data_IF_625103305598
#
_entry.id   IF_625103305598
#
_cell.length_a   1.000
_cell.length_b   1.000
_cell.length_c   1.000
_cell.angle_alpha   90.00
_cell.angle_beta   90.00
_cell.angle_gamma   90.00
#
_symmetry.space_group_name_H-M   'P 1'
#
loop_
_entity.id
_entity.type
_entity.pdbx_description
1 polymer ?
#
# COMPACT_ATOMS: atom_id res chain seq x y z
N UNK A 1 -25.19 -15.00 -18.92
CA UNK A 1 -24.72 -13.55 -19.39
C UNK A 1 -23.14 -14.18 -19.39
N UNK A 2 -22.32 -12.84 -19.99
CA UNK A 2 -21.10 -13.10 -20.47
C UNK A 2 -20.47 -11.56 -19.22
N UNK A 3 -19.54 -12.43 -18.19
CA UNK A 3 -18.46 -10.99 -17.41
C UNK A 3 -18.49 -9.69 -18.07
N UNK A 4 -18.13 -8.59 -17.02
CA UNK A 4 -18.12 -7.56 -17.64
C UNK A 4 -17.44 -6.87 -16.76
N UNK A 5 -16.27 -6.57 -16.54
CA UNK A 5 -15.43 -5.94 -15.77
C UNK A 5 -14.69 -4.70 -15.76
N UNK A 6 -15.24 -3.62 -15.46
CA UNK A 6 -14.31 -2.58 -16.02
C UNK A 6 -13.24 -2.46 -14.55
N UNK A 7 -11.74 -1.66 -14.74
CA UNK A 7 -11.11 -1.83 -14.02
C UNK A 7 -10.66 0.10 -13.96
N UNK A 8 -10.79 0.90 -12.94
CA UNK A 8 -10.55 2.71 -13.03
C UNK A 8 -9.69 2.76 -12.51
N UNK A 9 -8.75 3.56 -12.66
CA UNK A 9 -7.24 4.22 -12.19
C UNK A 9 -7.13 5.25 -12.38
N UNK A 10 -6.89 5.77 -11.21
CA UNK A 10 -6.68 6.79 -11.48
C UNK A 10 -4.85 7.74 -11.64
N UNK A 11 -5.10 8.39 -12.45
CA UNK A 11 -3.55 8.97 -13.12
C UNK A 11 -2.66 9.56 -12.39
N UNK A 12 -1.38 9.00 -11.96
CA UNK A 12 -0.46 9.81 -11.28
C UNK A 12 -1.52 10.41 -9.89
N UNK A 13 -2.09 9.40 -8.89
CA UNK A 13 -2.97 10.05 -8.29
C UNK A 13 -2.66 10.81 -7.35
N UNK A 14 -1.96 10.84 -6.62
CA UNK A 14 -1.45 11.83 -5.14
C UNK A 14 -1.20 12.77 -6.31
N UNK A 15 -0.25 12.96 -7.03
CA UNK A 15 0.18 14.65 -8.03
C UNK A 15 -1.21 15.00 -8.13
N UNK A 16 -2.07 14.23 -9.02
CA UNK A 16 -3.22 14.52 -9.36
C UNK A 16 -4.19 15.15 -8.29
N UNK A 17 -4.00 14.82 -7.48
CA UNK A 17 -4.74 15.07 -5.58
C UNK A 17 -4.92 16.38 -5.65
N UNK A 18 -3.27 16.93 -5.26
CA UNK A 18 -2.61 18.22 -4.89
C UNK A 18 -2.83 18.60 -6.63
N UNK A 19 -2.54 18.50 -6.98
CA UNK A 19 -2.78 19.55 -8.72
C UNK A 19 -4.08 20.16 -8.32
N UNK A 20 -5.26 19.15 -8.29
CA UNK A 20 -7.05 19.58 -8.45
C UNK A 20 -7.23 20.44 -7.09
N UNK A 21 -6.63 20.21 -5.91
CA UNK A 21 -6.49 21.33 -4.45
C UNK A 21 -6.17 22.18 -4.55
N UNK A 22 -4.92 22.38 -5.38
CA UNK A 22 -3.83 23.87 -5.80
C UNK A 22 -4.52 24.90 -6.89
N UNK A 23 -5.22 24.11 -8.02
CA UNK A 23 -5.73 24.92 -8.64
C UNK A 23 -7.26 25.69 -8.84
N UNK A 24 -7.81 24.42 -8.21
CA UNK A 24 -9.18 25.10 -7.10
C UNK A 24 -8.91 26.58 -5.89
N UNK A 25 -7.70 26.65 -5.35
CA UNK A 25 -7.01 27.75 -4.91
C UNK A 25 -6.79 29.00 -5.20
N UNK A 26 -6.51 28.72 -6.87
CA UNK A 26 -5.93 29.54 -7.63
C UNK A 26 -4.42 29.55 -7.76
N UNK A 27 -3.89 28.22 -7.36
CA UNK A 27 -2.23 28.17 -7.27
C UNK A 27 -1.91 27.24 -8.90
N UNK A 28 -0.52 27.35 -9.29
CA UNK A 28 -0.46 27.02 -10.45
C UNK A 28 -0.81 25.39 -10.44
N UNK A 29 -0.73 24.88 -11.88
CA UNK A 29 -1.50 23.23 -11.76
C UNK A 29 0.59 22.50 -11.72
N UNK A 30 0.61 21.96 -10.94
CA UNK A 30 1.59 21.35 -11.06
C UNK A 30 1.65 19.61 -11.98
N UNK A 31 0.84 19.70 -12.86
CA UNK A 31 0.54 18.95 -13.68
C UNK A 31 1.53 19.22 -15.00
N UNK A 32 1.35 20.80 -14.95
CA UNK A 32 1.90 21.13 -16.41
C UNK A 32 3.67 21.18 -16.01
N UNK A 33 4.29 21.52 -14.87
CA UNK A 33 5.52 21.98 -14.74
C UNK A 33 6.01 20.30 -14.08
N UNK A 34 7.61 20.45 -13.96
CA UNK A 34 8.06 19.44 -13.44
C UNK A 34 7.84 19.47 -11.86
N UNK A 35 7.18 18.59 -11.33
CA UNK A 35 6.98 18.76 -9.91
C UNK A 35 6.61 17.27 -9.44
N UNK A 36 7.03 16.77 -8.70
CA UNK A 36 6.67 15.69 -7.68
C UNK A 36 6.37 15.75 -5.98
N UNK A 37 5.61 14.39 -5.68
CA UNK A 37 5.20 14.73 -4.43
C UNK A 37 6.27 13.84 -3.53
N UNK A 38 6.50 13.97 -2.93
CA UNK A 38 7.79 13.36 -1.96
C UNK A 38 7.69 13.81 -0.17
N UNK A 39 8.98 13.41 -0.14
CA UNK A 39 8.86 13.96 2.01
C UNK A 39 10.22 14.66 1.69
N UNK A 40 10.72 15.05 2.77
CA UNK A 40 11.49 16.08 3.22
C UNK A 40 12.88 15.61 2.87
N UNK A 41 13.59 15.96 1.75
CA UNK A 41 15.08 15.99 1.16
C UNK A 41 15.85 15.49 1.94
N UNK A 42 15.81 16.38 3.31
CA UNK A 42 16.86 16.19 4.32
C UNK A 42 17.05 15.40 4.95
N UNK A 43 15.74 14.15 5.19
CA UNK A 43 15.33 13.05 5.72
C UNK A 43 15.99 12.12 4.82
N UNK A 44 16.33 10.67 5.20
CA UNK A 44 16.54 9.51 4.89
C UNK A 44 15.77 8.86 4.30
N UNK A 45 14.28 9.09 4.87
CA UNK A 45 12.76 8.95 4.07
C UNK A 45 12.21 9.53 3.29
N UNK A 46 12.98 10.56 2.48
CA UNK A 46 12.48 11.84 1.76
C UNK A 46 12.44 10.80 0.53
N UNK A 47 11.55 10.08 0.01
CA UNK A 47 11.62 9.57 -1.67
C UNK A 47 10.51 10.19 -2.20
N UNK A 48 10.36 10.27 -3.84
CA UNK A 48 9.57 10.66 -4.67
C UNK A 48 8.35 9.52 -5.03
N UNK A 49 7.00 10.18 -4.57
CA UNK A 49 5.90 9.00 -4.43
C UNK A 49 4.77 9.32 -5.63
N UNK A 50 4.86 10.26 -5.89
CA UNK A 50 4.17 10.43 -7.24
C UNK A 50 4.79 11.95 -7.95
N UNK A 51 4.73 11.74 -9.40
CA UNK A 51 5.62 12.95 -10.34
C UNK A 51 5.19 13.51 -11.23
N UNK A 52 5.31 14.32 -11.70
CA UNK A 52 4.50 14.74 -13.23
C UNK A 52 4.73 14.28 -14.62
N UNK A 53 4.15 14.25 -15.47
CA UNK A 53 4.65 14.16 -17.10
C UNK A 53 5.99 14.94 -17.81
N UNK A 54 6.28 16.18 -17.09
CA UNK A 54 7.33 16.85 -17.55
C UNK A 54 8.36 16.14 -16.24
N UNK A 55 8.32 15.96 -15.16
CA UNK A 55 9.40 15.57 -14.23
C UNK A 55 9.51 14.29 -15.35
N UNK A 56 8.89 13.53 -15.53
CA UNK A 56 9.69 12.08 -15.81
C UNK A 56 10.40 12.35 -17.31
N UNK A 57 10.42 13.17 -18.06
CA UNK A 57 10.92 13.46 -19.31
C UNK A 57 12.67 13.93 -18.46
N UNK A 58 12.63 14.39 -17.26
CA UNK A 58 13.59 14.30 -16.51
C UNK A 58 14.48 12.85 -16.14
N UNK A 59 13.77 12.06 -16.26
CA UNK A 59 14.02 10.73 -15.79
C UNK A 59 14.01 10.43 -14.30
N UNK A 60 12.91 11.68 -13.76
CA UNK A 60 12.67 11.18 -12.12
C UNK A 60 11.89 9.77 -12.21
N UNK A 61 12.12 9.12 -10.78
CA UNK A 61 11.14 7.97 -10.84
C UNK A 61 10.53 8.03 -9.39
N UNK A 62 9.71 7.32 -9.50
CA UNK A 62 9.31 7.06 -8.25
C UNK A 62 9.85 5.85 -7.38
N UNK A 63 9.43 5.98 -5.91
CA UNK A 63 10.77 5.36 -5.38
C UNK A 63 11.81 5.74 -5.31
N UNK A 64 12.46 7.14 -5.74
CA UNK A 64 13.85 7.09 -5.83
C UNK A 64 14.22 8.38 -4.39
N UNK A 65 15.32 8.42 -4.07
CA UNK A 65 15.29 9.77 -3.04
C UNK A 65 15.29 11.00 -3.82
N UNK A 66 14.67 11.85 -3.09
CA UNK A 66 14.00 13.59 -3.29
C UNK A 66 15.50 13.55 -3.65
N UNK A 67 16.84 13.52 -3.20
CA UNK A 67 17.77 14.60 -3.64
C UNK A 67 18.49 13.83 -4.69
N UNK A 68 18.21 12.55 -4.99
CA UNK A 68 18.78 12.13 -6.51
C UNK A 68 17.69 12.59 -7.47
N UNK A 69 16.42 12.74 -7.39
CA UNK A 69 15.32 13.53 -8.34
C UNK A 69 15.71 14.92 -8.72
N UNK A 70 16.14 15.77 -7.49
CA UNK A 70 16.71 17.19 -7.70
C UNK A 70 18.11 16.96 -8.51
N UNK A 71 19.01 16.13 -8.46
CA UNK A 71 19.99 16.47 -8.93
C UNK A 71 19.65 15.98 -10.66
N UNK A 72 18.90 15.25 -11.19
CA UNK A 72 18.54 15.19 -12.09
C UNK A 72 17.56 16.21 -12.96
N UNK A 73 17.09 16.58 -12.01
CA UNK A 73 15.38 17.95 -12.72
C UNK A 73 15.91 19.13 -11.61
N UNK A 74 17.08 20.02 -11.69
CA UNK A 74 17.58 21.08 -10.44
C UNK A 74 15.83 22.25 -9.92
N UNK A 75 15.04 22.18 -11.26
CA UNK A 75 14.17 23.30 -10.99
C UNK A 75 12.63 22.34 -10.70
N UNK A 76 12.77 20.70 -10.05
CA UNK A 76 11.44 19.99 -9.86
C UNK A 76 10.63 20.55 -8.57
N UNK A 77 9.98 21.25 -8.65
CA UNK A 77 8.93 21.25 -7.18
C UNK A 77 8.80 20.33 -6.62
N UNK A 78 8.96 20.00 -5.24
CA UNK A 78 8.22 19.15 -4.52
C UNK A 78 7.66 19.26 -3.36
N UNK A 79 6.52 18.94 -3.51
CA UNK A 79 5.18 19.14 -2.30
C UNK A 79 5.33 17.88 -1.53
N UNK A 80 5.11 18.19 -0.31
CA UNK A 80 4.56 17.04 0.79
C UNK A 80 3.52 16.71 0.39
N UNK A 81 3.52 15.22 1.10
CA UNK A 81 2.25 14.30 0.82
C UNK A 81 1.11 14.60 1.82
N UNK A 82 0.16 15.07 1.38
CA UNK A 82 -1.38 15.04 2.39
C UNK A 82 -2.39 14.29 1.88
N UNK A 83 -2.09 12.76 3.16
CA UNK A 83 -2.64 11.65 3.03
C UNK A 83 -4.23 11.80 3.64
N UNK A 84 -4.24 13.12 4.20
CA UNK A 84 -5.83 13.18 4.19
C UNK A 84 -6.64 14.03 3.35
N UNK A 85 -5.95 14.38 2.24
CA UNK A 85 -6.25 14.96 0.80
C UNK A 85 -6.69 13.96 0.01
N UNK A 86 -5.88 12.47 0.39
CA UNK A 86 -5.63 11.61 -0.43
C UNK A 86 -7.31 11.04 -0.45
N UNK A 87 -7.05 10.55 0.78
CA UNK A 87 -8.49 9.39 1.30
C UNK A 87 -9.30 10.29 0.93
N UNK A 88 -9.92 11.63 1.06
CA UNK A 88 -11.01 12.14 0.61
C UNK A 88 -10.97 12.02 -0.80
N UNK A 89 -9.98 12.66 -1.49
CA UNK A 89 -10.76 12.22 -3.26
C UNK A 89 -10.67 10.87 -3.69
N UNK A 90 -9.52 9.62 -2.83
CA UNK A 90 -10.28 8.07 -2.65
C UNK A 90 -11.68 7.96 -2.70
N UNK A 91 -12.31 8.41 -1.82
CA UNK A 91 -13.58 8.83 -0.89
C UNK A 91 -14.32 8.94 -2.18
N UNK A 92 -14.49 10.01 -2.75
CA UNK A 92 -15.17 10.79 -3.63
C UNK A 92 -15.44 10.46 -4.89
N UNK A 93 -14.09 9.86 -5.58
CA UNK A 93 -14.00 9.36 -6.59
C UNK A 93 -14.86 7.40 -7.22
N UNK A 94 -14.04 6.77 -5.78
CA UNK A 94 -14.85 5.40 -5.54
C UNK A 94 -16.43 5.80 -5.13
N UNK A 95 -16.96 6.93 -4.62
CA UNK A 95 -18.87 6.90 -4.91
C UNK A 95 -18.95 6.89 -5.93
N UNK A 96 -18.49 7.80 -6.94
CA UNK A 96 -18.97 7.97 -8.48
C UNK A 96 -19.44 6.55 -8.73
N UNK A 97 -17.53 6.10 -8.74
CA UNK A 97 -17.99 4.81 -9.73
C UNK A 97 -18.80 3.96 -9.13
N UNK A 98 -19.04 3.84 -7.70
CA UNK A 98 -20.00 2.83 -7.46
C UNK A 98 -21.59 3.30 -7.68
N UNK A 99 -21.99 4.41 -8.17
CA UNK A 99 -23.39 4.24 -8.98
C UNK A 99 -23.23 3.97 -9.88
N UNK A 100 -22.41 3.43 -10.46
CA UNK A 100 -22.65 2.30 -11.92
C UNK A 100 -22.61 0.99 -12.30
N UNK A 101 -22.14 0.72 -10.61
CA UNK A 101 -21.48 -0.72 -10.74
C UNK A 101 -22.78 -1.58 -9.54
N UNK A 102 -23.21 -2.78 -9.78
CA UNK A 102 -24.06 -3.42 -8.44
C UNK A 102 -23.36 -3.72 -7.84
N UNK A 103 -21.72 -4.06 -8.05
CA UNK A 103 -20.53 -4.58 -6.88
C UNK A 103 -19.29 -3.70 -7.47
N UNK A 104 -18.47 -3.60 -6.30
CA UNK A 104 -17.48 -2.61 -6.81
C UNK A 104 -16.74 -3.47 -5.54
N UNK A 105 -15.19 -3.77 -5.89
CA UNK A 105 -14.03 -3.89 -5.40
C UNK A 105 -13.05 -2.70 -5.16
N UNK A 106 -12.83 -2.41 -3.37
CA UNK A 106 -11.77 -1.37 -3.26
C UNK A 106 -10.49 -1.34 -3.84
N UNK A 107 -9.66 -1.78 -4.91
CA UNK A 107 -8.44 -2.70 -4.88
C UNK A 107 -7.23 -1.83 -4.23
N UNK A 108 -7.28 -1.13 -4.65
CA UNK A 108 -6.17 0.21 -3.82
C UNK A 108 -6.99 1.87 -3.29
N UNK A 109 -5.67 3.05 -2.94
CA UNK A 109 -6.28 3.97 -2.25
C UNK A 109 -6.66 4.36 -3.83
N UNK A 110 -6.48 4.59 -5.15
CA UNK A 110 -6.96 4.67 -6.04
C UNK A 110 -7.25 3.96 -7.52
N UNK A 111 -7.57 3.08 -7.35
CA UNK A 111 -7.99 1.83 -8.08
C UNK A 111 -9.53 1.04 -7.50
N UNK A 112 -10.22 0.91 -8.72
CA UNK A 112 -11.60 -0.04 -7.96
C UNK A 112 -11.57 -1.08 -9.81
N UNK A 113 -12.05 -2.41 -9.15
CA UNK A 113 -12.54 -2.75 -10.07
C UNK A 113 -14.38 -3.12 -9.67
N UNK A 114 -15.13 -2.67 -11.02
CA UNK A 114 -16.32 -2.66 -10.92
C UNK A 114 -17.23 -3.99 -11.90
N UNK A 115 -17.88 -4.66 -11.52
CA UNK A 115 -18.72 -5.39 -12.10
C UNK A 115 -20.07 -5.21 -12.86
N UNK A 116 -19.93 -4.64 -14.10
CA UNK A 116 -20.86 -4.52 -14.53
C UNK A 116 -22.13 -5.70 -15.53
N UNK A 117 -21.36 -6.63 -15.15
CA UNK A 117 -22.22 -7.87 -15.05
C UNK A 117 -23.76 -8.26 -15.67
N UNK A 118 -24.47 -8.15 -16.03
CA UNK A 118 -25.95 -7.57 -16.28
C UNK A 118 -26.59 -6.20 -16.28
N UNK A 119 -25.82 -4.85 -16.79
CA UNK A 119 -26.11 -4.15 -16.68
C UNK A 119 -26.99 -3.53 -17.99
N UNK A 120 -26.58 -4.44 -18.85
CA UNK A 120 -26.30 -3.97 -20.22
C UNK A 120 -27.77 -2.99 -20.76
N UNK A 121 -28.89 -3.30 -19.48
CA UNK A 121 -30.42 -3.07 -19.87
C UNK A 121 -30.40 -1.38 -19.91
N UNK A 122 -29.56 -0.87 -18.96
CA UNK A 122 -29.37 0.39 -18.11
C UNK A 122 -28.11 1.33 -19.04
N UNK A 123 -26.78 0.18 -19.22
CA UNK A 123 -25.86 0.50 -20.42
C UNK A 123 -25.29 -0.15 -21.38
N UNK A 124 -26.32 -0.02 -22.46
CA UNK A 124 -26.27 -0.85 -23.51
C UNK A 124 -24.80 -0.77 -24.15
N UNK A 125 -23.94 0.34 -24.43
CA UNK A 125 -22.55 0.63 -24.96
C UNK A 125 -21.43 0.42 -23.96
N UNK A 126 -20.87 -0.47 -22.89
CA UNK A 126 -19.72 -0.02 -22.32
C UNK A 126 -18.65 0.66 -22.72
N UNK A 127 -18.44 0.92 -23.58
CA UNK A 127 -17.44 1.83 -23.66
C UNK A 127 -17.81 3.50 -23.54
N UNK A 128 -19.11 3.67 -24.23
CA UNK A 128 -19.80 4.97 -23.92
C UNK A 128 -19.73 5.21 -22.15
N UNK A 129 -20.30 3.99 -21.63
CA UNK A 129 -20.60 3.92 -20.34
C UNK A 129 -19.10 4.84 -19.42
N UNK A 130 -17.73 3.54 -20.02
CA UNK A 130 -16.58 3.79 -19.26
C UNK A 130 -15.88 5.74 -19.92
N UNK A 131 -16.48 5.70 -20.90
CA UNK A 131 -16.07 7.53 -21.05
C UNK A 131 -17.06 8.45 -20.06
N UNK A 132 -18.28 8.05 -19.97
CA UNK A 132 -19.11 8.74 -18.61
C UNK A 132 -18.63 8.94 -17.77
N UNK A 133 -18.26 7.43 -16.99
CA UNK A 133 -17.92 7.65 -15.82
C UNK A 133 -16.36 7.87 -15.53
N UNK A 134 -15.71 8.33 -16.53
CA UNK A 134 -14.29 9.16 -17.00
C UNK A 134 -14.41 10.22 -16.83
N UNK A 135 -14.88 10.81 -17.54
CA UNK A 135 -15.66 12.69 -17.84
C UNK A 135 -16.50 13.44 -16.72
N UNK A 136 -17.03 12.48 -15.89
CA UNK A 136 -17.65 12.30 -14.49
C UNK A 136 -16.99 12.93 -13.50
N UNK A 137 -15.68 11.92 -13.44
CA UNK A 137 -14.84 11.81 -12.45
C UNK A 137 -13.80 13.48 -12.42
N UNK A 138 -13.28 13.72 -14.37
CA UNK A 138 -12.98 14.66 -14.24
C UNK A 138 -13.62 16.10 -14.17
N UNK A 139 -15.00 16.14 -14.54
CA UNK A 139 -15.88 17.45 -14.41
C UNK A 139 -16.05 17.49 -12.73
N UNK A 140 -16.08 16.69 -11.90
CA UNK A 140 -16.95 16.85 -10.39
C UNK A 140 -15.23 16.53 -9.84
N UNK A 141 -14.24 16.00 -9.90
CA UNK A 141 -13.19 16.15 -9.14
C UNK A 141 -11.67 16.80 -9.54
N UNK A 142 -11.74 17.13 -10.93
CA UNK A 142 -10.31 17.94 -11.93
C UNK A 142 -9.68 16.90 -12.00
N UNK A 143 -10.12 15.52 -11.81
CA UNK A 143 -8.38 14.56 -11.98
C UNK A 143 -8.59 13.48 -12.93
N UNK A 144 -7.60 13.03 -13.90
CA UNK A 144 -8.20 12.04 -14.83
C UNK A 144 -7.66 10.63 -14.59
N UNK A 145 -9.14 9.25 -14.83
CA UNK A 145 -8.53 8.20 -14.89
C UNK A 145 -8.32 7.76 -15.83
N UNK A 146 -8.03 6.27 -16.08
CA UNK A 146 -7.73 5.28 -17.05
C UNK A 146 -8.44 4.32 -17.03
N UNK A 147 -9.43 3.90 -17.84
CA UNK A 147 -11.12 2.89 -17.64
C UNK A 147 -10.25 1.17 -18.83
N UNK A 148 -9.78 0.52 -17.93
CA UNK A 148 -9.75 -1.01 -18.42
C UNK A 148 -11.19 -1.88 -18.90
N UNK A 149 -11.54 -1.99 -20.06
CA UNK A 149 -12.99 -2.85 -19.90
C UNK A 149 -12.15 -4.80 -20.48
N UNK A 150 -12.82 -5.61 -19.66
CA UNK A 150 -12.91 -6.75 -20.17
C UNK A 150 -13.59 -7.86 -19.24
N UNK A 151 -13.93 -9.08 -19.61
CA UNK A 151 -14.59 -10.38 -19.46
C UNK A 151 -13.70 -10.50 -17.49
N UNK A 152 -12.33 -10.38 -17.33
CA UNK A 152 -12.16 -10.63 -15.98
C UNK A 152 -11.24 -9.23 -15.38
N UNK A 153 -11.08 -9.80 -14.26
CA UNK A 153 -10.03 -8.47 -13.51
C UNK A 153 -8.46 -8.14 -14.15
N UNK A 154 -8.18 -9.19 -14.54
CA UNK A 154 -6.45 -9.32 -15.08
C UNK A 154 -6.82 -8.75 -16.00
N UNK A 155 -7.39 -8.43 -17.38
CA UNK A 155 -7.81 -8.16 -18.57
C UNK A 155 -8.31 -6.75 -18.65
N UNK A 156 -8.87 -6.36 -17.82
CA UNK A 156 -9.67 -5.43 -17.23
C UNK A 156 -8.33 -4.33 -16.89
N UNK A 157 -7.51 -4.71 -15.66
CA UNK A 157 -6.45 -4.20 -15.28
C UNK A 157 -5.10 -4.16 -16.23
N UNK A 158 -5.40 -5.04 -16.68
CA UNK A 158 -4.21 -4.79 -18.16
C UNK A 158 -4.64 -3.50 -18.97
N UNK A 159 -5.56 -3.94 -19.53
CA UNK A 159 -6.07 -2.76 -20.68
C UNK A 159 -6.29 -1.47 -20.00
N UNK A 160 -6.27 -0.96 -18.61
CA UNK A 160 -6.10 0.22 -18.13
C UNK A 160 -4.77 0.81 -17.87
N UNK A 161 -3.75 0.17 -18.17
CA UNK A 161 -2.10 0.20 -18.38
C UNK A 161 -2.04 0.46 -19.82
N UNK A 162 -2.24 0.55 -20.84
CA UNK A 162 -2.04 0.34 -21.85
C UNK A 162 -1.71 1.64 -22.63
N UNK A 163 -1.85 2.58 -22.43
CA UNK A 163 -1.91 4.33 -22.80
C UNK A 163 -2.43 5.15 -21.82
N UNK A 164 -1.75 5.73 -20.68
CA UNK A 164 -2.59 7.10 -20.08
C UNK A 164 -1.81 7.90 -20.66
N UNK A 165 -2.36 9.10 -20.09
CA UNK A 165 -4.02 9.52 -19.38
C UNK A 165 -4.88 9.51 -19.97
N UNK A 166 -6.01 9.32 -19.60
CA UNK A 166 -7.22 9.60 -19.40
C UNK A 166 -7.63 9.11 -21.01
N UNK A 167 -7.37 7.52 -20.90
CA UNK A 167 -8.36 6.60 -21.86
C UNK A 167 -9.10 5.80 -21.59
N UNK A 168 -9.96 4.99 -22.35
CA UNK A 168 -10.67 3.76 -22.22
C UNK A 168 -10.26 3.13 -23.27
N UNK A 169 -9.80 1.23 -22.55
CA UNK A 169 -9.10 0.23 -23.43
C UNK A 169 -10.12 -0.49 -23.30
N UNK A 170 -10.16 -1.43 -23.92
CA UNK A 170 -10.35 -3.37 -24.22
C UNK A 170 -9.55 -4.14 -23.92
N UNK A 171 -9.54 -5.09 -23.67
CA UNK A 171 -8.45 -6.37 -23.80
C UNK A 171 -10.08 -7.52 -23.66
N UNK A 172 -10.37 -7.72 -24.44
CA UNK A 172 -11.64 -9.13 -24.52
C UNK A 172 -10.39 -9.87 -25.14
N UNK A 173 -10.85 -11.46 -24.89
CA UNK A 173 -10.36 -12.32 -24.92
C UNK A 173 -9.67 -13.15 -26.76
N UNK A 174 -10.63 -12.38 -27.80
CA UNK A 174 -10.36 -12.31 -28.95
C UNK A 174 -9.13 -11.17 -28.85
N UNK A 175 -8.92 -10.31 -28.13
CA UNK A 175 -7.92 -8.96 -28.44
C UNK A 175 -6.26 -9.65 -28.28
N UNK A 176 -6.39 -10.75 -27.32
CA UNK A 176 -5.33 -10.94 -26.07
C UNK A 176 -3.83 -11.60 -27.18
N UNK A 177 -4.05 -11.94 -28.44
CA UNK A 177 -3.09 -12.20 -29.37
C UNK A 177 -2.40 -10.71 -29.76
N UNK A 178 -3.22 -10.11 -29.95
CA UNK A 178 -3.15 -8.83 -30.29
C UNK A 178 -1.96 -7.79 -29.70
N UNK A 179 -3.40 -7.27 -28.71
CA UNK A 179 -2.59 -6.51 -27.95
C UNK A 179 -2.13 -7.07 -26.54
N UNK A 180 -2.35 -8.00 -26.17
CA UNK A 180 -1.38 -8.45 -25.18
C UNK A 180 -0.15 -8.97 -24.94
N UNK A 181 0.19 -9.71 -26.10
CA UNK A 181 1.09 -11.12 -25.98
C UNK A 181 2.17 -10.57 -26.47
N UNK A 182 2.29 -9.03 -27.92
CA UNK A 182 3.78 -8.45 -27.86
C UNK A 182 4.44 -7.89 -27.15
N UNK A 183 3.37 -7.67 -25.79
CA UNK A 183 4.61 -7.20 -24.39
C UNK A 183 4.98 -7.24 -24.11
N UNK A 184 6.21 -6.43 -23.50
CA UNK A 184 7.21 -7.27 -22.53
C UNK A 184 7.09 -8.13 -21.39
N UNK A 185 7.55 -8.72 -21.18
CA UNK A 185 7.20 -9.76 -19.67
C UNK A 185 6.99 -9.22 -18.64
N UNK A 186 7.81 -8.21 -18.39
CA UNK A 186 7.72 -7.44 -17.29
C UNK A 186 5.92 -6.39 -16.97
N UNK A 187 5.51 -6.25 -18.15
CA UNK A 187 4.02 -5.72 -18.03
C UNK A 187 3.29 -6.70 -17.80
N UNK A 188 2.93 -8.26 -17.64
CA UNK A 188 1.81 -8.98 -16.98
C UNK A 188 1.96 -8.24 -15.37
N UNK A 189 1.03 -8.51 -15.34
CA UNK A 189 0.29 -8.39 -13.84
C UNK A 189 1.15 -9.30 -12.87
N UNK A 190 1.42 -8.76 -11.29
CA UNK A 190 1.99 -9.53 -10.41
C UNK A 190 3.43 -9.96 -10.87
N UNK A 191 4.00 -10.02 -11.92
CA UNK A 191 5.53 -10.50 -12.42
C UNK A 191 6.66 -9.47 -11.58
N UNK A 192 6.98 -9.91 -10.31
CA UNK A 192 8.26 -8.95 -9.88
C UNK A 192 9.55 -9.55 -10.74
N UNK A 193 10.36 -8.41 -10.24
CA UNK A 193 11.64 -8.41 -11.16
C UNK A 193 12.60 -9.64 -10.77
N UNK A 194 12.23 -10.74 -9.67
CA UNK A 194 13.29 -11.63 -9.73
C UNK A 194 12.42 -13.21 -10.27
N UNK A 195 10.92 -13.13 -10.94
CA UNK A 195 10.54 -13.73 -11.93
C UNK A 195 10.97 -13.37 -13.60
N UNK A 196 10.70 -12.34 -13.26
CA UNK A 196 10.87 -11.70 -14.63
C UNK A 196 12.69 -11.83 -15.03
N UNK A 197 13.59 -12.16 -14.47
CA UNK A 197 14.75 -12.30 -14.81
C UNK A 197 15.07 -13.88 -15.56
N UNK A 198 14.31 -14.58 -13.79
CA UNK A 198 14.46 -15.90 -14.14
C UNK A 198 14.09 -16.51 -15.65
N UNK A 199 12.92 -15.69 -15.90
CA UNK A 199 12.08 -15.99 -17.55
C UNK A 199 12.77 -15.11 -18.73
N UNK A 200 13.36 -14.30 -18.23
CA UNK A 200 14.06 -13.42 -19.67
C UNK A 200 15.50 -14.43 -19.65
N UNK A 201 16.33 -14.65 -18.41
CA UNK A 201 17.52 -15.69 -18.50
C UNK A 201 17.27 -17.03 -19.66
N UNK A 202 15.97 -17.39 -19.22
CA UNK A 202 15.70 -18.64 -19.91
C UNK A 202 14.98 -18.76 -21.14
N UNK A 203 14.94 -17.51 -21.59
CA UNK A 203 14.82 -17.49 -22.75
C UNK A 203 12.98 -16.20 -22.92
N UNK A 204 12.33 -16.32 -22.49
CA UNK A 204 10.89 -15.85 -22.46
C UNK A 204 10.91 -14.25 -22.30
N UNK A 205 10.68 -13.47 -23.29
CA UNK A 205 10.80 -11.87 -23.07
C UNK A 205 9.44 -11.31 -23.34
N UNK A 206 8.19 -11.93 -23.95
CA UNK A 206 7.57 -11.53 -23.95
C UNK A 206 6.55 -12.19 -23.42
N UNK A 207 4.87 -11.77 -22.90
CA UNK A 207 3.58 -12.15 -22.43
C UNK A 207 3.59 -13.56 -23.57
N UNK A 208 3.67 -13.76 -24.91
CA UNK A 208 3.42 -14.37 -25.92
C UNK A 208 3.60 -15.69 -25.73
N UNK A 209 5.16 -15.49 -25.65
CA UNK A 209 6.01 -16.49 -25.50
C UNK A 209 6.23 -17.12 -24.49
N UNK A 210 5.45 -16.55 -23.08
CA UNK A 210 5.29 -17.67 -21.80
C UNK A 210 4.10 -18.29 -21.97
N UNK A 211 3.07 -17.44 -22.67
CA UNK A 211 1.81 -18.18 -22.71
C UNK A 211 1.49 -19.36 -23.88
N UNK A 212 2.68 -19.34 -24.40
CA UNK A 212 3.16 -21.24 -25.61
C UNK A 212 3.87 -21.91 -24.55
N UNK A 213 4.23 -21.66 -23.72
CA UNK A 213 5.25 -22.52 -22.88
C UNK A 213 4.43 -23.41 -22.58
N UNK A 214 5.24 -24.39 -21.90
CA UNK A 214 4.64 -25.82 -21.12
C UNK A 214 4.23 -25.01 -19.75
N UNK A 215 3.34 -25.64 -19.04
CA UNK A 215 2.90 -24.99 -17.32
C UNK A 215 4.01 -26.03 -16.72
N UNK A 216 4.29 -26.75 -16.96
CA UNK A 216 5.21 -27.72 -16.17
C UNK A 216 6.85 -26.79 -16.10
N UNK A 217 7.31 -26.81 -17.06
CA UNK A 217 8.39 -25.87 -17.59
C UNK A 217 8.54 -24.39 -16.77
N UNK A 218 7.68 -23.59 -16.79
CA UNK A 218 7.29 -22.42 -16.15
C UNK A 218 7.32 -22.97 -14.40
N UNK A 219 6.94 -23.84 -13.98
CA UNK A 219 6.63 -24.16 -12.85
C UNK A 219 7.95 -24.69 -12.04
N UNK A 220 8.84 -25.63 -13.13
CA UNK A 220 10.11 -25.49 -12.38
C UNK A 220 11.07 -24.46 -12.41
N UNK A 221 10.69 -23.19 -13.37
CA UNK A 221 11.49 -22.16 -13.15
C UNK A 221 11.02 -20.92 -11.52
N UNK A 222 9.87 -20.93 -11.62
CA UNK A 222 9.15 -20.12 -10.67
C UNK A 222 8.85 -20.21 -9.56
N UNK A 223 8.49 -21.81 -9.31
CA UNK A 223 7.58 -23.16 -8.32
C UNK A 223 6.34 -22.68 -8.80
N UNK A 224 5.75 -24.17 -8.26
CA UNK A 224 4.63 -24.56 -8.73
C UNK A 224 3.24 -23.36 -8.70
N UNK A 225 3.10 -22.91 -7.46
CA UNK A 225 2.23 -21.94 -7.01
C UNK A 225 2.14 -20.00 -8.46
N UNK A 226 3.38 -20.22 -8.38
CA UNK A 226 3.70 -18.80 -9.00
C UNK A 226 3.43 -19.12 -10.56
N UNK A 227 3.93 -20.16 -10.56
CA UNK A 227 4.37 -21.02 -12.31
C UNK A 227 2.94 -20.98 -12.97
N UNK A 228 2.09 -21.76 -11.74
CA UNK A 228 0.84 -21.97 -12.42
C UNK A 228 0.11 -20.60 -12.45
N UNK A 229 0.17 -19.62 -11.87
CA UNK A 229 -0.71 -18.00 -11.93
C UNK A 229 -0.11 -17.91 -12.91
N UNK A 230 1.11 -17.28 -13.10
CA UNK A 230 1.71 -16.41 -14.67
C UNK A 230 1.03 -17.09 -16.00
N UNK A 231 0.69 -18.66 -15.67
CA UNK A 231 1.03 -19.33 -17.23
C UNK A 231 -0.87 -19.24 -17.69
N UNK A 232 -1.60 -18.93 -16.20
CA UNK A 232 -2.80 -18.79 -16.90
C UNK A 232 -2.77 -17.20 -16.80
N UNK A 233 -2.33 -16.43 -16.50
CA UNK A 233 -2.53 -15.38 -16.48
C UNK A 233 -2.13 -14.51 -17.71
N UNK A 234 -0.62 -15.23 -18.35
CA UNK A 234 -0.27 -15.09 -19.65
C UNK A 234 -1.31 -15.54 -21.01
N UNK A 235 -2.54 -16.18 -20.50
CA UNK A 235 -3.42 -16.61 -21.25
C UNK A 235 -4.75 -15.69 -21.24
N UNK A 236 -4.17 -14.73 -20.07
CA UNK A 236 -5.67 -13.87 -19.73
C UNK A 236 -6.82 -14.67 -18.64
N UNK A 237 -6.28 -15.69 -18.30
CA UNK A 237 -7.37 -16.37 -17.39
C UNK A 237 -7.45 -16.58 -16.01
N UNK A 238 -8.78 -15.63 -15.27
CA UNK A 238 -8.51 -15.19 -14.14
C UNK A 238 -9.66 -15.23 -13.85
N UNK A 239 -10.43 -16.14 -12.83
CA UNK A 239 -11.40 -16.56 -12.40
C UNK A 239 -11.93 -15.77 -11.19
N UNK A 240 -10.93 -15.09 -10.62
CA UNK A 240 -11.41 -13.53 -9.08
C UNK A 240 -12.82 -13.21 -9.20
N UNK A 241 -13.42 -13.42 -8.28
CA UNK A 241 -14.90 -12.29 -8.55
C UNK A 241 -14.27 -11.01 -8.28
N UNK A 242 -15.14 -10.04 -8.49
CA UNK A 242 -15.01 -8.44 -7.56
C UNK A 242 -15.47 -8.85 -6.20
N UNK A 243 -14.62 -8.35 -5.35
CA UNK A 243 -15.03 -8.73 -4.09
C UNK A 243 -15.43 -7.08 -3.07
N UNK A 244 -16.96 -7.31 -2.41
CA UNK A 244 -17.53 -5.88 -2.28
C UNK A 244 -16.54 -5.91 -0.52
N UNK A 245 -16.43 -6.78 0.13
CA UNK A 245 -15.85 -6.80 1.08
C UNK A 245 -14.54 -7.15 0.83
N UNK A 246 -13.46 -6.54 1.36
CA UNK A 246 -11.93 -6.90 1.71
C UNK A 246 -12.01 -8.15 2.56
N UNK A 247 -11.09 -8.86 2.01
CA UNK A 247 -10.32 -10.23 2.95
C UNK A 247 -10.04 -10.02 4.11
N UNK A 248 -10.51 -10.40 5.35
CA UNK A 248 -10.08 -10.56 6.06
C UNK A 248 -8.08 -9.81 6.49
N UNK A 249 -7.78 -9.16 6.95
CA UNK A 249 -6.42 -9.27 7.27
C UNK A 249 -5.92 -10.06 7.84
N UNK A 250 -4.70 -10.54 7.29
CA UNK A 250 -4.26 -11.74 7.93
C UNK A 250 -2.50 -11.19 8.80
N UNK A 251 -2.70 -10.29 9.20
CA UNK A 251 -1.56 -9.27 9.99
C UNK A 251 -1.50 -7.87 10.26
N UNK A 252 -0.51 -7.42 11.18
CA UNK A 252 -0.61 -5.94 11.19
C UNK A 252 0.85 -5.58 11.45
N UNK A 253 1.13 -4.55 10.79
CA UNK A 253 2.63 -4.53 10.91
C UNK A 253 3.30 -2.91 10.58
N UNK A 254 3.98 -2.63 11.53
CA UNK A 254 4.85 -1.46 11.31
C UNK A 254 6.34 -1.24 11.35
N UNK A 255 6.37 -0.24 10.20
CA UNK A 255 8.27 -0.40 9.82
C UNK A 255 8.59 1.10 10.10
N UNK A 256 9.71 1.46 10.84
CA UNK A 256 9.94 2.82 10.59
C UNK A 256 11.87 2.34 10.45
N UNK A 257 12.17 3.42 9.51
CA UNK A 257 13.56 3.58 9.00
C UNK A 257 13.88 5.10 9.92
N UNK A 258 15.07 5.22 10.31
CA UNK A 258 16.10 5.96 11.13
C UNK A 258 16.27 7.00 9.97
N UNK A 259 16.65 8.17 11.14
CA UNK A 259 17.31 9.54 9.98
C UNK A 259 18.88 9.13 10.46
N UNK A 260 19.28 8.73 11.44
CA UNK A 260 20.21 8.17 11.91
C UNK A 260 20.59 7.01 12.33
N UNK A 261 21.70 6.17 12.18
CA UNK A 261 21.87 4.96 12.42
C UNK A 261 21.78 4.62 14.26
N UNK A 262 21.19 3.30 14.21
CA UNK A 262 21.28 3.17 15.63
C UNK A 262 21.88 2.01 16.04
N UNK A 263 22.46 2.25 17.19
CA UNK A 263 23.87 1.39 17.74
C UNK A 263 23.80 0.93 18.75
N UNK A 264 22.50 1.27 19.72
CA UNK A 264 22.21 0.98 21.45
C UNK A 264 20.96 0.43 21.27
N UNK A 265 20.48 -0.54 22.49
CA UNK A 265 19.48 -0.76 22.93
C UNK A 265 18.69 0.07 23.81
N UNK A 266 19.52 1.16 23.90
CA UNK A 266 18.99 2.21 24.64
C UNK A 266 17.92 3.17 23.95
N UNK A 267 18.60 3.24 22.69
CA UNK A 267 17.98 4.28 21.65
C UNK A 267 17.07 3.38 20.71
N UNK A 268 16.69 1.81 20.61
CA UNK A 268 15.91 0.76 20.28
C UNK A 268 14.36 1.07 21.01
N UNK A 269 14.97 0.91 22.39
CA UNK A 269 13.61 0.29 22.85
C UNK A 269 12.48 1.26 23.46
N UNK A 270 12.84 2.47 22.82
CA UNK A 270 11.51 3.44 23.24
C UNK A 270 11.01 3.75 21.44
N UNK A 271 11.49 3.04 20.34
CA UNK A 271 11.16 3.02 19.47
C UNK A 271 10.39 1.74 19.07
N UNK A 272 10.54 0.56 19.72
CA UNK A 272 9.89 -0.58 19.71
C UNK A 272 9.18 -0.64 20.30
N UNK A 273 8.65 -0.02 21.14
CA UNK A 273 8.02 0.47 22.35
C UNK A 273 6.61 1.19 21.59
N UNK A 274 7.12 2.08 20.71
CA UNK A 274 6.30 2.82 19.45
C UNK A 274 5.44 2.16 18.99
N UNK A 275 6.15 1.21 18.05
CA UNK A 275 6.23 0.58 17.04
C UNK A 275 4.92 -0.55 17.91
N UNK A 276 5.07 -0.88 18.93
CA UNK A 276 4.28 -2.13 19.44
C UNK A 276 3.21 -1.55 19.93
N UNK A 277 3.27 -0.41 20.16
CA UNK A 277 1.77 0.82 20.55
C UNK A 277 0.94 0.95 19.39
N UNK A 278 1.20 1.93 18.14
CA UNK A 278 0.86 1.63 16.93
C UNK A 278 0.24 0.10 16.46
N UNK A 279 0.99 -0.58 16.09
CA UNK A 279 0.04 -2.32 15.78
C UNK A 279 -0.51 -2.83 16.67
N UNK A 280 -0.93 -2.52 17.98
CA UNK A 280 -1.22 -3.31 18.76
C UNK A 280 -3.07 -2.21 18.88
N UNK A 281 -2.64 -0.89 18.87
CA UNK A 281 -3.25 -0.31 18.37
C UNK A 281 -4.34 0.08 17.07
N UNK A 282 -3.97 -0.73 15.81
CA UNK A 282 -4.61 -1.24 14.99
C UNK A 282 -5.17 -2.26 14.72
N UNK A 283 -4.81 -3.65 15.64
CA UNK A 283 -4.93 -4.75 15.63
C UNK A 283 -6.14 -4.39 16.78
N UNK A 284 -6.17 -3.87 17.73
CA UNK A 284 -7.77 -3.91 18.69
C UNK A 284 -8.43 -3.13 18.22
N UNK A 285 -8.50 -2.38 17.19
CA UNK A 285 -9.65 -1.66 16.21
C UNK A 285 -10.38 -2.35 15.63
N UNK A 286 -9.95 -3.62 14.98
CA UNK A 286 -10.38 -4.52 14.51
C UNK A 286 -10.96 -5.56 15.31
N UNK A 287 -10.91 -5.78 16.41
CA UNK A 287 -11.50 -6.91 17.44
C UNK A 287 -10.54 -7.83 17.31
N UNK A 288 -9.00 -8.02 17.20
CA UNK A 288 -8.39 -8.85 16.91
C UNK A 288 -7.48 -9.39 17.63
N UNK A 289 -6.93 -10.50 18.27
CA UNK A 289 -5.76 -10.69 19.23
C UNK A 289 -4.82 -11.29 18.19
N UNK A 290 -3.59 -11.18 18.86
CA UNK A 290 -2.52 -12.02 18.06
C UNK A 290 -1.61 -13.00 18.53
N UNK A 291 -1.25 -13.93 18.20
CA UNK A 291 -0.86 -15.06 18.77
C UNK A 291 1.00 -15.59 18.10
N UNK A 292 1.35 -14.53 17.37
CA UNK A 292 2.57 -14.86 16.85
C UNK A 292 3.17 -12.83 16.87
N UNK A 293 3.64 -12.93 16.97
CA UNK A 293 5.04 -11.69 17.04
C UNK A 293 6.33 -11.87 16.14
N UNK A 294 6.29 -11.00 15.34
CA UNK A 294 7.35 -11.11 14.59
C UNK A 294 8.36 -9.42 14.62
N UNK A 295 9.73 -9.54 14.56
CA UNK A 295 10.74 -8.50 14.96
C UNK A 295 11.66 -8.45 13.53
N UNK A 296 12.01 -7.57 13.08
CA UNK A 296 12.75 -7.38 11.90
C UNK A 296 13.49 -5.99 11.46
N UNK A 297 14.62 -6.27 11.62
CA UNK A 297 15.18 -5.11 11.37
C UNK A 297 16.06 -4.94 9.88
N UNK A 298 16.77 -3.97 9.43
CA UNK A 298 17.61 -3.05 8.42
C UNK A 298 19.05 -3.17 8.82
N UNK A 299 20.00 -3.23 8.44
CA UNK A 299 20.96 -3.24 8.28
C UNK A 299 21.73 -2.02 7.41
N UNK A 300 22.99 -1.55 7.84
CA UNK A 300 23.35 -0.16 6.81
C UNK A 300 23.44 -1.10 5.55
N UNK A 301 23.77 -2.46 4.59
CA UNK A 301 24.31 -2.69 3.57
C UNK A 301 22.96 -3.25 2.87
N UNK A 302 21.72 -2.43 3.67
CA UNK A 302 19.85 -3.02 3.57
C UNK A 302 19.49 -4.46 3.15
N UNK A 303 20.28 -5.37 4.02
CA UNK A 303 19.81 -6.34 4.63
C UNK A 303 18.72 -6.11 5.69
N UNK A 304 17.79 -7.28 5.23
CA UNK A 304 16.75 -6.96 6.55
C UNK A 304 17.21 -8.84 6.97
N UNK A 305 16.45 -8.87 7.94
CA UNK A 305 16.82 -9.81 9.05
C UNK A 305 15.60 -10.07 10.14
N UNK A 306 14.80 -10.99 10.04
CA UNK A 306 13.69 -11.01 10.81
C UNK A 306 13.76 -12.46 11.67
N UNK A 307 12.73 -12.27 13.13
CA UNK A 307 12.80 -13.15 13.89
C UNK A 307 11.35 -13.37 14.48
N UNK A 308 10.41 -14.02 14.11
CA UNK A 308 9.34 -14.59 14.93
C UNK A 308 8.83 -15.49 15.89
N UNK A 309 8.16 -15.24 17.08
CA UNK A 309 8.22 -16.42 17.82
C UNK A 309 6.25 -16.48 17.99
N UNK A 310 5.78 -17.93 18.45
CA UNK A 310 4.63 -17.53 18.70
C UNK A 310 4.35 -17.88 19.93
N UNK A 311 2.82 -17.05 20.58
CA UNK A 311 3.23 -17.06 21.61
C UNK A 311 2.29 -18.04 22.76
N UNK A 312 2.09 -18.32 24.04
CA UNK A 312 1.56 -19.59 24.62
C UNK A 312 -0.07 -19.29 24.27
N UNK A 313 -0.28 -17.84 24.41
CA UNK A 313 -1.61 -17.35 24.70
C UNK A 313 -1.87 -16.51 23.67
N UNK A 314 -2.99 -15.78 22.86
CA UNK A 314 -3.53 -14.57 22.36
C UNK A 314 -3.17 -13.42 22.67
N UNK A 315 -2.82 -12.61 22.44
CA UNK A 315 -2.94 -11.03 23.15
C UNK A 315 -3.13 -9.68 22.25
N UNK A 316 -3.45 -9.08 22.89
CA UNK A 316 -4.22 -7.50 22.57
C UNK A 316 -3.22 -6.67 23.47
N UNK A 317 -2.62 -6.56 24.16
CA UNK A 317 -2.34 -5.88 25.30
C UNK A 317 -0.67 -5.57 24.78
N UNK A 318 -0.45 -4.03 24.52
CA UNK A 318 0.29 -3.82 24.17
C UNK A 318 1.93 -4.01 24.96
N UNK A 319 1.72 -3.59 26.40
CA UNK A 319 3.08 -4.23 27.20
C UNK A 319 3.62 -5.61 27.28
N UNK A 320 2.68 -6.90 26.58
CA UNK A 320 3.14 -7.84 26.60
C UNK A 320 3.48 -8.51 24.96
N UNK A 321 2.94 -7.12 24.14
CA UNK A 321 3.44 -7.44 22.73
C UNK A 321 4.44 -6.57 22.83
N UNK A 322 5.18 -5.68 23.86
CA UNK A 322 6.50 -4.94 23.90
C UNK A 322 7.63 -5.77 24.48
N UNK A 323 7.00 -6.69 25.53
CA UNK A 323 8.15 -7.73 26.16
C UNK A 323 8.60 -8.76 25.35
N UNK A 324 7.52 -9.11 24.83
CA UNK A 324 7.83 -10.55 23.54
C UNK A 324 9.01 -9.51 22.66
N UNK A 325 8.54 -8.64 22.06
CA UNK A 325 9.87 -8.14 21.18
C UNK A 325 10.71 -7.58 21.40
N UNK A 326 11.18 -7.27 22.67
CA UNK A 326 12.25 -6.83 23.08
C UNK A 326 12.70 -8.14 23.30
N UNK A 327 12.44 -9.19 24.23
CA UNK A 327 13.00 -10.65 24.24
C UNK A 327 13.99 -11.28 22.99
N UNK A 328 12.98 -10.99 21.86
CA UNK A 328 12.78 -11.76 20.47
C UNK A 328 13.88 -10.96 19.69
N UNK A 329 14.04 -9.46 19.86
CA UNK A 329 15.09 -8.69 19.00
C UNK A 329 16.25 -8.59 19.96
N UNK A 330 16.24 -8.85 21.47
CA UNK A 330 18.11 -9.06 21.96
C UNK A 330 18.61 -10.33 21.96
N UNK A 331 17.93 -11.32 21.51
CA UNK A 331 18.28 -12.69 21.21
C UNK A 331 19.10 -12.64 20.12
N UNK A 332 18.48 -11.83 19.15
CA UNK A 332 19.09 -11.97 17.27
C UNK A 332 19.67 -10.55 17.04
N UNK A 333 20.04 -9.70 17.36
CA UNK A 333 20.49 -8.57 17.41
C UNK A 333 22.24 -8.65 18.12
N UNK A 334 22.87 -8.26 17.29
CA UNK A 334 24.13 -8.82 17.71
C UNK A 334 24.91 -7.13 17.87
N UNK A 335 24.59 -5.72 17.80
CA UNK A 335 24.56 -4.56 17.92
C UNK A 335 25.51 -4.08 16.91
N UNK A 336 24.84 -4.82 15.72
CA UNK A 336 25.41 -4.17 13.87
C UNK A 336 24.58 -2.25 14.02
N UNK A 337 24.59 -1.55 13.54
CA UNK A 337 24.09 -0.49 13.13
C UNK A 337 23.19 -0.59 12.63
N UNK A 338 21.95 -0.20 13.03
CA UNK A 338 20.36 -0.11 12.03
C UNK A 338 20.21 0.72 11.56
N UNK A 339 19.47 0.44 10.26
CA UNK A 339 18.61 1.47 9.38
C UNK A 339 17.41 1.51 9.73
N UNK A 340 16.62 0.39 10.01
CA UNK A 340 15.06 0.24 10.18
C UNK A 340 14.71 -0.61 11.27
N UNK A 341 13.47 -0.52 12.21
CA UNK A 341 13.21 -1.46 12.80
C UNK A 341 11.56 -1.74 12.42
N UNK A 342 11.26 -2.84 12.36
CA UNK A 342 9.81 -3.64 12.32
C UNK A 342 8.98 -4.16 13.24
N UNK A 343 7.58 -4.20 13.57
CA UNK A 343 7.03 -5.11 14.62
C UNK A 343 5.80 -5.34 13.71
N UNK A 344 5.74 -6.66 13.58
CA UNK A 344 4.47 -7.50 13.06
C UNK A 344 3.50 -8.59 13.64
N UNK A 345 2.18 -8.19 13.55
CA UNK A 345 1.22 -8.86 14.37
C UNK A 345 0.40 -10.06 13.83
N UNK A 346 0.98 -11.52 13.84
CA UNK A 346 0.31 -12.69 12.76
C UNK A 346 -0.40 -13.21 13.53
N UNK A 347 -1.06 -14.30 13.19
CA UNK A 347 -1.85 -15.73 13.68
C UNK A 347 -3.12 -14.94 14.80
N UNK A 348 -3.65 -13.76 13.52
CA UNK A 348 -5.16 -13.44 14.36
C UNK A 348 -6.15 -14.16 14.69
N UNK A 349 -6.70 -14.14 15.73
CA UNK A 349 -7.68 -14.79 16.40
C UNK A 349 -8.88 -13.42 16.40
N UNK A 350 -10.02 -13.81 16.69
CA UNK A 350 -11.22 -13.11 17.46
C UNK A 350 -11.19 -13.64 18.84
N UNK A 351 -11.80 -12.41 19.40
CA UNK A 351 -12.22 -12.85 20.90
C UNK A 351 -13.26 -14.64 21.05
N UNK A 352 -12.50 -15.36 21.62
CA UNK A 352 -12.93 -16.93 21.95
C UNK A 352 -12.30 -17.17 22.95
N UNK A 353 -12.63 -17.79 23.47
CA UNK A 353 -12.14 -18.88 24.74
C UNK A 353 -10.76 -18.91 24.73
N UNK A 354 -10.09 -17.74 25.47
CA UNK A 354 -8.64 -17.56 26.16
C UNK A 354 -8.46 -18.80 27.23
N UNK A 355 -7.61 -19.98 26.88
CA UNK A 355 -7.57 -21.02 27.56
C UNK A 355 -6.35 -20.41 28.13
N UNK A 356 -7.05 -20.10 29.52
CA UNK A 356 -5.90 -19.24 30.84
C UNK A 356 -5.07 -19.59 31.43
N UNK A 357 -3.89 -19.54 31.36
CA UNK A 357 -2.67 -19.61 31.89
C UNK A 357 -2.25 -20.14 33.50
N UNK A 358 -2.28 -20.90 33.91
CA UNK A 358 -2.23 -21.13 35.53
C UNK A 358 -1.01 -19.70 36.15
N UNK A 359 0.05 -19.91 35.46
CA UNK A 359 1.28 -18.99 35.19
C UNK A 359 0.87 -17.41 35.14
N UNK A 360 -0.07 -16.93 34.79
CA UNK A 360 -0.68 -15.55 33.92
C UNK A 360 -1.60 -14.93 35.64
N UNK A 361 -1.18 -13.68 35.26
CA UNK A 361 -1.98 -13.04 36.71
C UNK A 361 -2.81 -12.22 35.62
N UNK A 362 -3.90 -12.84 35.95
CA UNK A 362 -5.39 -12.05 35.09
C UNK A 362 -5.76 -10.85 35.30
N UNK A 363 -5.09 -10.66 36.81
CA UNK A 363 -5.66 -9.10 36.97
C UNK A 363 -5.15 -8.22 36.10
N UNK A 364 -3.50 -8.52 36.36
CA UNK A 364 -2.59 -7.76 35.78
C UNK A 364 -2.96 -7.10 34.36
N UNK A 365 -3.02 -8.23 33.86
CA UNK A 365 -3.70 -8.62 32.27
C UNK A 365 -4.90 -7.83 31.90
N UNK A 366 -5.81 -7.83 33.05
CA UNK A 366 -7.12 -7.00 32.82
C UNK A 366 -7.12 -5.21 33.09
N UNK A 367 -5.95 -5.21 33.68
CA UNK A 367 -5.72 -3.95 34.11
C UNK A 367 -5.20 -3.03 33.27
N UNK A 368 -4.11 -3.41 31.98
CA UNK A 368 -3.80 -3.46 31.53
C UNK A 368 -4.40 -3.16 29.99
N UNK A 369 -4.86 -4.27 29.96
CA UNK A 369 -6.12 -4.09 28.98
C UNK A 369 -7.33 -2.58 29.07
N UNK A 370 -7.86 -2.42 29.92
CA UNK A 370 -8.29 -1.48 30.72
C UNK A 370 -7.80 -0.20 29.96
N UNK A 371 -6.29 -0.46 30.16
CA UNK A 371 -5.53 0.92 30.11
C UNK A 371 -5.57 0.98 28.73
N UNK A 372 -5.16 0.15 28.01
CA UNK A 372 -4.88 0.10 26.31
C UNK A 372 -6.21 0.79 25.94
N UNK A 373 -7.50 0.41 26.46
CA UNK A 373 -8.91 0.42 25.84
C UNK A 373 -9.16 1.61 26.09
N UNK A 374 -9.07 2.27 27.28
CA UNK A 374 -9.37 4.22 27.46
C UNK A 374 -7.54 4.87 26.71
N UNK A 375 -6.87 4.44 26.50
CA UNK A 375 -5.64 5.10 25.96
C UNK A 375 -6.21 5.46 23.76
N UNK A 376 -6.50 4.20 23.65
CA UNK A 376 -7.30 3.74 21.96
C UNK A 376 -8.99 4.95 22.40
N UNK A 377 -9.78 5.12 23.20
CA UNK A 377 -11.04 6.13 23.28
C UNK A 377 -10.73 7.02 23.47
N UNK A 378 -9.52 7.71 23.78
CA UNK A 378 -9.13 8.67 23.99
C UNK A 378 -7.88 9.45 22.32
N UNK A 379 -7.78 8.37 21.95
CA UNK A 379 -7.05 8.28 20.53
C UNK A 379 -7.85 8.51 19.59
N UNK A 380 -9.13 7.76 19.49
CA UNK A 380 -10.14 7.94 18.99
C UNK A 380 -10.83 9.67 18.73
N UNK A 381 -11.06 9.57 19.92
CA UNK A 381 -11.78 11.28 20.12
C UNK A 381 -11.05 12.44 19.46
N UNK A 382 -9.50 12.53 20.13
CA UNK A 382 -8.91 13.55 19.96
C UNK A 382 -8.15 13.54 19.21
N UNK A 383 -7.85 12.67 18.39
CA UNK A 383 -6.42 12.23 17.98
C UNK A 383 -5.47 11.34 18.53
N UNK A 384 -4.13 10.62 17.22
CA UNK A 384 -3.60 9.90 17.94
C UNK A 384 -2.41 10.52 18.83
N UNK A 385 -1.86 12.00 18.87
CA UNK A 385 -0.88 12.46 19.24
C UNK A 385 -1.52 13.05 20.97
N UNK A 386 -2.56 12.82 21.18
CA UNK A 386 -3.07 13.31 22.55
C UNK A 386 -2.92 12.77 23.92
N UNK A 387 -2.35 11.34 23.56
CA UNK A 387 -1.95 10.68 24.47
C UNK A 387 -0.65 9.74 24.13
N UNK A 388 0.07 9.83 24.77
CA UNK A 388 1.65 9.02 24.19
C UNK A 388 2.41 8.49 26.26
N UNK A 389 2.44 7.06 25.90
CA UNK A 389 3.20 6.90 27.13
C UNK A 389 4.49 7.52 27.24
N UNK A 390 4.92 8.18 28.61
CA UNK A 390 6.00 8.88 28.53
C UNK A 390 7.42 8.11 28.90
N UNK A 391 7.36 7.04 28.70
CA UNK A 391 8.48 6.45 28.19
C UNK A 391 9.22 6.85 26.43
N UNK A 392 7.98 6.86 25.65
CA UNK A 392 7.82 7.40 24.10
C UNK A 392 8.44 8.97 24.09
N UNK A 393 8.10 9.50 25.01
CA UNK A 393 7.71 11.30 24.91
C UNK A 393 9.15 12.08 25.13
N UNK A 394 10.24 11.68 25.35
CA UNK A 394 11.88 12.28 25.35
C UNK A 394 12.53 11.31 24.39
N UNK A 395 12.42 10.44 23.42
CA UNK A 395 12.77 9.82 22.69
C UNK A 395 13.04 10.38 21.05
N UNK A 396 14.02 10.32 20.46
CA UNK A 396 14.06 10.09 19.31
C UNK A 396 12.84 9.78 18.13
N UNK A 397 12.84 8.70 18.70
CA UNK A 397 11.34 8.36 18.56
C UNK A 397 9.97 8.98 17.65
N UNK A 398 9.80 9.68 18.52
CA UNK A 398 8.57 10.95 19.20
C UNK A 398 8.76 12.04 17.44
N UNK A 399 9.79 12.42 16.58
CA UNK A 399 10.12 13.38 15.98
C UNK A 399 9.16 12.94 14.68
N UNK A 400 8.80 11.80 14.54
CA UNK A 400 7.84 12.06 12.84
C UNK A 400 6.40 12.37 13.68
N UNK A 401 6.55 12.33 15.08
CA UNK A 401 4.70 12.76 15.38
C UNK A 401 5.11 14.79 15.52
N UNK A 402 6.74 14.96 16.02
CA UNK A 402 6.66 16.60 16.41
C UNK A 402 6.71 17.17 15.10
N UNK A 403 7.36 16.66 14.28
CA UNK A 403 7.52 17.13 12.75
C UNK A 403 6.03 17.38 12.46
N UNK A 404 5.30 16.39 12.26
CA UNK A 404 3.96 16.46 11.58
C UNK A 404 3.02 17.27 12.24
N UNK A 405 2.98 17.37 13.21
CA UNK A 405 2.34 18.69 15.01
C UNK A 405 2.81 19.87 14.38
N UNK A 406 4.15 19.82 13.95
CA UNK A 406 4.84 21.21 13.47
C UNK A 406 4.30 21.52 12.18
N UNK A 407 4.30 20.51 11.41
CA UNK A 407 3.71 21.35 9.95
C UNK A 407 2.03 21.58 9.74
N UNK A 408 1.53 20.65 10.60
CA UNK A 408 0.17 21.18 10.82
C UNK A 408 -0.44 22.31 11.60
N UNK A 409 0.52 22.86 12.54
CA UNK A 409 0.88 24.31 12.98
C UNK A 409 1.05 25.11 12.33
N UNK A 410 1.90 25.12 11.18
CA UNK A 410 2.41 26.08 10.62
C UNK A 410 1.42 26.46 9.42
N UNK A 411 0.84 25.16 8.83
CA UNK A 411 -0.50 25.26 8.11
C UNK A 411 -1.54 25.84 8.46
N UNK A 412 -1.88 25.82 9.94
CA UNK A 412 -3.12 26.43 10.10
C UNK A 412 -2.77 28.10 10.95
N UNK A 413 -1.78 28.58 10.17
CA UNK A 413 -1.69 29.98 10.63
C UNK A 413 -1.28 30.67 11.94
N UNK A 414 -0.96 29.60 13.13
CA UNK A 414 -0.31 29.93 14.27
C UNK A 414 1.27 30.32 14.65
#
# INVERSE_FOLDING_TARGET
MERLIFHVDVNSAFLSWEAASRVKAGEPDLREIPSAVGGDPRTRTGIIVAKSIPAKKYGVQTGEPVAMALRKCPNLVVVPSDFRLYTKNSQAFKAICKSYAPAMESFSIDEVFLDMTGTSLIYPDPIATACEIKDKIYQELGFTVNVGISTNKLLAKMASDFEKPNKVHTLFPEEIPAKMWPLPIRDLLFLGKASEKKLVDFGIRTIGELARERESTIQTLLGEKTGHQLFQYARGIDNSPVLEVPEESKGFSVEKTFNDDIVSMEQIQPILLEQCDVVATRMRRKGKKCTCISVTFRTLDFKNRSHQMKLGSATDVTDEVYANARKLFAEFWKGQPLRLIGVALTGLTEDGFEQMSLFEDCAKKEQRQKLDAAMDAIRMKFGNDKITRASIMNSNAGIGRKAKAKMENEANGK
#
